data_IF_239997811721
#
_entry.id   IF_239997811721
#
_cell.length_a   1.000
_cell.length_b   1.000
_cell.length_c   1.000
_cell.angle_alpha   90.00
_cell.angle_beta   90.00
_cell.angle_gamma   90.00
#
_symmetry.space_group_name_H-M   'P 1'
#
loop_
_entity.id
_entity.type
_entity.pdbx_description
1 polymer ?
#
# COMPACT_ATOMS: atom_id res chain seq x y z
N UNK A 1 -37.14 8.65 5.85
CA UNK A 1 -36.83 7.61 6.03
C UNK A 1 -35.58 8.18 6.13
N UNK A 2 -34.64 8.09 7.56
CA UNK A 2 -33.50 7.97 7.51
C UNK A 2 -32.91 6.91 7.80
N UNK A 3 -31.94 6.84 6.76
CA UNK A 3 -31.73 5.05 6.96
C UNK A 3 -30.52 5.55 7.71
N UNK A 4 -30.26 4.39 9.12
CA UNK A 4 -29.27 4.28 9.98
C UNK A 4 -27.80 3.74 9.51
N UNK A 5 -27.04 4.62 10.31
CA UNK A 5 -25.66 4.57 9.63
C UNK A 5 -25.46 2.63 10.00
N UNK A 6 -25.77 2.42 10.73
CA UNK A 6 -25.67 0.52 11.06
C UNK A 6 -26.30 -0.35 9.45
N UNK A 7 -27.17 0.25 8.90
CA UNK A 7 -28.29 -0.19 7.44
C UNK A 7 -27.41 0.59 6.64
N UNK A 8 -26.49 1.78 6.61
CA UNK A 8 -25.28 1.65 5.53
C UNK A 8 -24.66 1.00 5.47
N UNK A 9 -23.94 0.53 6.76
CA UNK A 9 -22.98 -0.36 7.10
C UNK A 9 -22.91 -1.70 6.83
N UNK A 10 -24.30 -2.29 6.36
CA UNK A 10 -25.10 -3.48 6.57
C UNK A 10 -24.87 -3.57 4.55
N UNK A 11 -25.78 -2.46 3.97
CA UNK A 11 -25.66 -2.67 3.03
C UNK A 11 -24.21 -2.78 2.24
N UNK A 12 -23.39 -1.73 2.49
CA UNK A 12 -21.78 -1.29 2.26
C UNK A 12 -21.04 -3.11 2.31
N UNK A 13 -21.55 -3.92 2.90
CA UNK A 13 -20.66 -4.91 3.56
C UNK A 13 -21.19 -6.19 2.47
N UNK A 14 -22.74 -5.92 1.54
CA UNK A 14 -23.45 -6.98 0.83
C UNK A 14 -22.74 -6.60 -0.18
N UNK A 15 -22.98 -5.11 -1.09
CA UNK A 15 -22.48 -5.26 -2.07
C UNK A 15 -20.86 -5.59 -1.98
N UNK A 16 -19.96 -5.25 -0.96
CA UNK A 16 -18.87 -5.96 -0.99
C UNK A 16 -18.72 -7.21 -1.30
N UNK A 17 -19.65 -8.52 -0.75
CA UNK A 17 -19.45 -9.58 -0.51
C UNK A 17 -20.23 -10.36 -2.27
N UNK A 18 -20.82 -9.41 -2.69
CA UNK A 18 -21.11 -9.31 -4.38
C UNK A 18 -20.00 -9.11 -5.30
N UNK A 19 -18.56 -8.08 -4.96
CA UNK A 19 -17.93 -8.15 -5.33
C UNK A 19 -17.52 -6.58 -6.29
N UNK A 20 -18.76 -6.16 -5.64
CA UNK A 20 -19.29 -4.47 -6.45
C UNK A 20 -18.79 -3.43 -5.51
N UNK A 21 -17.61 -3.19 -5.37
CA UNK A 21 -16.39 -2.18 -4.18
C UNK A 21 -16.72 -0.94 -4.40
N UNK A 22 -17.23 -0.48 -5.62
CA UNK A 22 -17.58 1.11 -6.48
C UNK A 22 -18.93 1.66 -5.34
N UNK A 23 -19.74 0.74 -5.28
CA UNK A 23 -20.89 1.05 -4.84
C UNK A 23 -21.03 0.54 -3.42
N UNK A 24 -20.29 -0.47 -3.28
CA UNK A 24 -20.18 -0.38 -0.95
C UNK A 24 -19.04 0.82 -0.64
N UNK A 25 -18.20 1.54 -1.76
CA UNK A 25 -17.40 2.61 -1.71
C UNK A 25 -18.40 4.12 -1.46
N UNK A 26 -19.13 3.80 -2.15
CA UNK A 26 -20.62 4.87 -2.10
C UNK A 26 -21.24 4.99 -0.83
N UNK A 27 -21.81 3.56 -0.45
CA UNK A 27 -22.70 3.69 0.59
C UNK A 27 -21.54 3.56 1.95
N UNK A 28 -20.27 3.62 2.19
CA UNK A 28 -19.67 3.33 3.28
C UNK A 28 -19.30 5.44 3.55
N UNK A 29 -18.87 5.91 2.30
CA UNK A 29 -19.51 7.44 1.96
C UNK A 29 -20.25 8.06 2.63
N UNK A 30 -21.27 6.99 2.20
CA UNK A 30 -22.90 7.83 3.14
C UNK A 30 -22.57 7.80 4.54
N UNK A 31 -22.01 6.58 4.77
CA UNK A 31 -22.50 6.51 6.85
C UNK A 31 -21.13 7.06 7.11
N UNK A 32 -19.99 7.63 6.91
CA UNK A 32 -18.89 8.42 6.89
C UNK A 32 -19.49 9.81 7.08
N UNK A 33 -20.31 10.59 6.02
CA UNK A 33 -20.70 11.66 6.50
C UNK A 33 -22.18 12.20 7.44
N UNK A 34 -22.71 10.66 7.48
CA UNK A 34 -23.64 10.54 8.84
C UNK A 34 -23.16 10.33 9.71
N UNK A 35 -21.85 9.48 10.52
CA UNK A 35 -21.32 9.44 11.71
C UNK A 35 -20.10 9.14 11.30
N UNK A 36 -18.85 10.31 11.56
CA UNK A 36 -17.23 10.25 11.42
C UNK A 36 -16.92 9.72 12.15
N UNK A 37 -17.20 9.38 13.32
CA UNK A 37 -16.17 8.83 14.62
C UNK A 37 -16.12 7.51 14.75
N UNK A 38 -16.35 6.48 13.82
CA UNK A 38 -16.19 5.25 13.43
C UNK A 38 -15.09 4.99 12.78
N UNK A 39 -14.18 3.82 13.11
CA UNK A 39 -12.83 3.85 12.75
C UNK A 39 -13.52 2.51 11.62
N UNK A 40 -14.50 1.82 12.11
CA UNK A 40 -14.40 0.67 10.77
C UNK A 40 -15.10 0.91 9.59
N UNK A 41 -15.79 2.08 9.54
CA UNK A 41 -16.40 2.60 8.08
C UNK A 41 -15.08 3.24 7.01
N UNK A 42 -14.10 3.43 7.95
CA UNK A 42 -12.63 4.03 7.52
C UNK A 42 -11.76 2.85 6.94
N UNK A 43 -11.73 1.50 7.74
CA UNK A 43 -11.27 0.51 7.84
C UNK A 43 -12.15 -0.48 6.81
N UNK A 44 -13.21 -0.04 6.20
CA UNK A 44 -14.09 -1.19 5.18
C UNK A 44 -14.26 -0.19 4.07
N UNK A 45 -14.10 1.20 3.75
CA UNK A 45 -13.71 1.49 2.84
C UNK A 45 -12.29 1.26 2.13
N UNK A 46 -11.57 1.37 3.32
CA UNK A 46 -9.42 0.96 2.56
C UNK A 46 -9.74 0.03 2.01
N UNK A 47 -10.29 -1.21 2.71
CA UNK A 47 -10.73 -3.06 2.31
C UNK A 47 -10.85 -2.61 0.62
N UNK A 48 -11.97 -1.84 0.27
CA UNK A 48 -12.38 -1.56 -1.16
C UNK A 48 -11.40 -1.14 -1.90
N UNK A 49 -10.78 -0.08 -1.86
CA UNK A 49 -9.94 0.71 -2.32
C UNK A 49 -9.06 -0.58 -2.96
N UNK A 50 -8.58 -0.95 -1.82
CA UNK A 50 -7.61 -2.34 -2.06
C UNK A 50 -7.73 -2.70 -3.32
N UNK A 51 -8.92 -3.59 -2.91
CA UNK A 51 -9.50 -4.98 -3.94
C UNK A 51 -9.87 -3.93 -5.46
N UNK A 52 -10.26 -2.89 -5.25
CA UNK A 52 -10.00 -2.04 -6.68
C UNK A 52 -8.83 -2.12 -7.58
N UNK A 53 -7.97 -1.95 -6.80
CA UNK A 53 -6.31 -1.55 -6.97
C UNK A 53 -6.06 -3.24 -7.72
N UNK A 54 -6.07 -4.31 -6.98
CA UNK A 54 -5.69 -5.78 -6.90
C UNK A 54 -6.54 -6.54 -8.30
N UNK A 55 -7.67 -5.98 -8.02
CA UNK A 55 -8.54 -6.75 -9.42
C UNK A 55 -8.32 -6.41 -10.54
N UNK A 56 -7.78 -4.82 -10.99
CA UNK A 56 -7.73 -4.39 -12.12
C UNK A 56 -5.92 -5.03 -12.46
N UNK A 57 -5.33 -5.78 -11.80
CA UNK A 57 -4.20 -6.18 -12.34
C UNK A 57 -4.27 -7.73 -13.07
N UNK A 58 -5.05 -8.31 -13.07
CA UNK A 58 -5.35 -9.41 -14.08
C UNK A 58 -6.06 -9.27 -15.63
N UNK A 59 -7.04 -8.46 -15.41
CA UNK A 59 -7.11 -7.73 -16.93
C UNK A 59 -6.75 -7.05 -17.73
N UNK A 60 -6.01 -6.27 -17.45
CA UNK A 60 -4.82 -5.58 -18.65
C UNK A 60 -3.63 -4.87 -18.67
N UNK A 61 -3.05 -6.02 -18.57
CA UNK A 61 -1.32 -5.85 -18.68
C UNK A 61 -1.17 -5.12 -19.52
N UNK A 62 -1.55 -4.36 -20.44
CA UNK A 62 -1.18 -3.60 -21.83
C UNK A 62 -1.24 -1.98 -21.74
N UNK A 63 -2.15 -1.60 -21.27
CA UNK A 63 -2.49 0.20 -20.85
C UNK A 63 -1.66 0.67 -20.13
N UNK A 64 -0.92 1.96 -20.34
CA UNK A 64 -0.11 2.57 -19.28
C UNK A 64 -1.14 3.68 -18.45
N UNK A 65 -2.32 3.72 -19.10
CA UNK A 65 -3.48 4.73 -18.06
C UNK A 65 -4.08 4.11 -16.92
N UNK A 66 -3.63 2.48 -16.49
CA UNK A 66 -4.47 1.78 -15.35
C UNK A 66 -3.92 1.86 -14.27
N UNK A 67 -2.60 1.97 -14.43
CA UNK A 67 -1.01 1.83 -13.19
C UNK A 67 -1.50 2.89 -12.47
N UNK A 68 -1.70 4.37 -12.76
CA UNK A 68 -2.08 5.61 -12.41
C UNK A 68 -3.14 5.29 -11.63
N UNK A 69 -4.67 4.72 -11.92
CA UNK A 69 -5.89 4.35 -10.98
C UNK A 69 -5.55 4.03 -9.83
N UNK A 70 -4.65 2.71 -10.23
CA UNK A 70 -4.05 1.79 -8.76
C UNK A 70 -3.14 2.70 -7.99
N UNK A 71 -2.56 3.12 -8.53
CA UNK A 71 -1.43 4.11 -7.19
C UNK A 71 -2.89 5.27 -6.72
N UNK A 72 -3.41 5.80 -7.22
CA UNK A 72 -4.28 6.37 -6.63
C UNK A 72 -5.84 5.85 -5.73
N UNK A 73 -5.47 4.47 -5.94
CA UNK A 73 -6.94 3.81 -4.97
C UNK A 73 -6.15 3.38 -3.97
N UNK A 74 -5.07 3.13 -4.09
CA UNK A 74 -3.94 2.49 -2.91
C UNK A 74 -3.53 3.84 -1.76
N UNK A 75 -3.44 5.09 -2.63
CA UNK A 75 -3.15 6.20 -1.86
C UNK A 75 -4.05 6.76 -0.90
N UNK A 76 -5.46 6.92 -1.25
CA UNK A 76 -6.94 6.64 -0.72
C UNK A 76 -7.09 5.83 0.31
N UNK A 77 -6.32 4.46 -0.16
CA UNK A 77 -6.69 3.50 1.38
C UNK A 77 -5.63 3.84 2.42
N UNK A 78 -4.42 4.31 1.73
CA UNK A 78 -3.00 4.57 3.07
C UNK A 78 -3.45 5.72 3.83
N UNK A 79 -4.84 7.16 2.95
CA UNK A 79 -4.93 8.10 3.59
C UNK A 79 -6.34 7.59 4.88
N UNK A 80 -7.27 6.74 4.24
CA UNK A 80 -8.60 6.10 5.35
C UNK A 80 -7.76 5.36 6.35
N UNK A 81 -6.64 4.59 6.22
CA UNK A 81 -6.03 4.30 7.27
C UNK A 81 -5.14 4.78 8.59
N UNK A 82 -4.82 6.10 7.77
CA UNK A 82 -4.49 6.91 8.98
C UNK A 82 -5.54 7.54 9.91
N UNK A 83 -6.57 7.95 8.69
CA UNK A 83 -8.15 8.60 9.88
C UNK A 83 -8.76 7.04 10.73
N UNK A 84 -8.42 5.63 10.33
CA UNK A 84 -8.41 5.23 10.87
C UNK A 84 -8.36 5.02 12.16
N UNK A 85 -6.66 5.19 11.72
CA UNK A 85 -5.95 4.55 13.53
C UNK A 85 -5.92 5.80 14.23
N UNK A 86 -6.19 7.39 13.73
CA UNK A 86 -6.48 8.33 14.60
C UNK A 86 -7.31 8.58 15.09
N UNK A 87 -8.70 7.72 15.05
CA UNK A 87 -10.12 7.26 15.66
C UNK A 87 -9.62 6.61 16.73
N UNK A 88 -9.46 5.09 16.37
CA UNK A 88 -8.92 4.08 16.95
C UNK A 88 -7.76 3.54 17.23
N UNK A 89 -6.75 3.64 17.99
CA UNK A 89 -5.91 3.32 18.34
C UNK A 89 -5.35 1.52 18.18
N UNK A 90 -6.73 0.92 18.41
CA UNK A 90 -6.81 -0.34 18.88
C UNK A 90 -7.01 -1.32 17.76
N UNK A 91 -7.36 -0.41 17.29
CA UNK A 91 -7.96 -1.59 15.56
C UNK A 91 -6.76 -1.91 14.88
N UNK A 92 -6.54 -3.35 15.16
CA UNK A 92 -5.78 -3.99 14.43
C UNK A 92 -5.51 -4.23 12.78
N UNK A 93 -6.57 -3.99 12.33
CA UNK A 93 -7.27 -3.84 10.85
C UNK A 93 -6.79 -2.74 10.12
N UNK A 94 -7.34 -1.64 10.86
CA UNK A 94 -6.53 -0.26 10.61
C UNK A 94 -5.05 -0.39 9.52
N UNK A 95 -3.77 -0.78 11.05
CA UNK A 95 -2.61 -0.90 11.12
C UNK A 95 -2.03 -1.76 9.73
N UNK A 96 -3.01 -2.65 9.69
CA UNK A 96 -2.82 -4.01 8.66
C UNK A 96 -2.77 -3.51 7.83
N UNK A 97 -3.80 -3.40 6.77
CA UNK A 97 -4.82 -2.35 5.73
C UNK A 97 -3.60 -1.05 5.48
N UNK A 98 -3.21 -0.55 6.76
CA UNK A 98 -2.26 0.96 5.99
C UNK A 98 -0.73 0.12 5.34
N UNK A 99 -0.02 -0.55 6.86
CA UNK A 99 1.16 -1.56 6.58
C UNK A 99 0.81 -2.11 4.65
N UNK A 100 0.19 -2.87 4.13
CA UNK A 100 -0.18 -3.20 3.08
C UNK A 100 -0.09 -2.11 1.96
N UNK A 101 -1.29 -1.44 1.97
CA UNK A 101 -1.40 -0.11 1.34
C UNK A 101 0.34 1.13 1.26
N UNK A 102 1.32 0.44 2.56
CA UNK A 102 2.46 1.65 2.24
C UNK A 102 3.36 0.21 1.62
N UNK A 103 3.60 -0.90 0.99
CA UNK A 103 3.92 -1.96 0.77
C UNK A 103 3.92 -1.45 -1.00
N UNK A 104 2.58 -1.37 -1.24
CA UNK A 104 2.34 -1.10 -2.93
C UNK A 104 2.72 0.39 -3.19
N UNK A 105 2.63 0.90 -2.53
CA UNK A 105 2.96 2.66 -2.84
C UNK A 105 4.73 2.85 -2.89
N UNK A 106 5.43 2.14 -2.39
CA UNK A 106 6.94 1.83 -1.95
C UNK A 106 7.67 2.39 -0.97
N UNK A 107 6.59 2.40 0.06
CA UNK A 107 6.88 3.10 1.73
C UNK A 107 6.94 1.84 2.76
N UNK A 108 8.58 1.26 2.25
CA UNK A 108 8.75 -0.13 3.17
C UNK A 108 8.62 -0.05 4.72
N UNK A 109 9.57 1.41 4.60
CA UNK A 109 10.14 1.82 6.51
C UNK A 109 8.41 2.35 7.09
N UNK A 110 7.57 2.82 6.94
CA UNK A 110 6.48 3.16 7.37
C UNK A 110 5.66 1.81 7.06
N UNK A 111 5.79 1.01 6.15
CA UNK A 111 4.62 -0.13 6.38
C UNK A 111 5.46 -1.46 7.27
N UNK A 112 6.58 -1.33 7.45
CA UNK A 112 7.04 -2.05 8.60
C UNK A 112 6.59 -1.81 9.99
N UNK A 113 6.75 -0.35 10.30
CA UNK A 113 6.54 0.65 12.03
C UNK A 113 5.11 -0.19 11.86
N UNK A 114 4.04 -0.04 10.45
CA UNK A 114 2.62 -0.10 10.98
C UNK A 114 2.19 -1.44 11.40
N UNK A 115 2.79 -2.67 10.67
CA UNK A 115 2.92 -4.09 10.70
C UNK A 115 3.69 -4.34 11.90
N UNK A 116 4.37 -4.18 12.51
CA UNK A 116 5.06 -4.27 13.85
C UNK A 116 3.97 -4.27 14.80
N UNK A 117 3.33 -2.89 14.73
CA UNK A 117 2.13 -2.05 15.22
C UNK A 117 1.05 -3.31 15.56
N UNK A 118 0.52 -3.78 13.95
CA UNK A 118 -0.48 -4.34 14.10
C UNK A 118 0.02 -6.02 14.59
N UNK A 119 0.97 -6.32 14.65
CA UNK A 119 1.51 -8.04 15.31
C UNK A 119 1.37 -7.61 16.80
N UNK A 120 1.65 -6.40 17.72
CA UNK A 120 1.46 -6.27 19.16
C UNK A 120 0.12 -5.92 19.22
N UNK A 121 -0.56 -5.64 19.11
CA UNK A 121 -2.12 -5.40 18.82
C UNK A 121 -2.80 -6.69 18.55
N UNK A 122 -2.92 -7.57 18.04
CA UNK A 122 -2.92 -8.87 17.50
C UNK A 122 -2.80 -9.95 18.45
N UNK A 123 -1.49 -9.92 19.13
CA UNK A 123 -1.18 -10.74 19.87
C UNK A 123 -2.15 -10.17 21.08
N UNK A 124 -2.41 -8.83 21.74
CA UNK A 124 -3.12 -8.28 23.12
C UNK A 124 -4.81 -8.65 22.60
N UNK A 125 -4.88 -8.75 21.38
CA UNK A 125 -6.45 -9.44 21.13
C UNK A 125 -6.68 -10.74 20.83
N UNK A 126 -5.74 -11.84 20.87
CA UNK A 126 -5.43 -13.22 20.74
C UNK A 126 -6.34 -13.41 19.12
N UNK A 127 -5.89 -12.31 18.60
CA UNK A 127 -6.70 -12.83 16.86
C UNK A 127 -5.82 -13.43 16.16
N UNK A 128 -6.45 -14.17 15.43
CA UNK A 128 -5.72 -15.33 14.37
C UNK A 128 -5.01 -14.53 13.31
N UNK A 129 -4.10 -13.39 13.02
CA UNK A 129 -4.25 -12.59 12.19
C UNK A 129 -2.29 -13.04 12.01
N UNK A 130 -1.66 -13.91 13.03
CA UNK A 130 -0.30 -14.20 13.24
C UNK A 130 0.36 -14.51 12.21
N UNK A 131 -0.05 -15.40 11.35
CA UNK A 131 0.70 -16.06 10.13
C UNK A 131 0.50 -14.71 8.78
N UNK A 132 -0.62 -13.91 8.62
CA UNK A 132 -0.40 -13.18 7.43
C UNK A 132 0.20 -11.99 8.21
N UNK A 133 0.44 -11.20 9.06
CA UNK A 133 0.88 -10.26 9.40
C UNK A 133 2.32 -10.92 9.03
N UNK A 134 3.11 -12.10 9.50
CA UNK A 134 4.02 -12.39 9.31
C UNK A 134 4.65 -12.47 7.59
N UNK A 135 3.43 -13.09 7.09
CA UNK A 135 3.92 -12.91 6.09
C UNK A 135 4.06 -11.70 5.14
N UNK A 136 3.11 -10.45 4.98
CA UNK A 136 3.37 -9.27 5.13
C UNK A 136 4.32 -8.58 4.97
N UNK A 137 5.06 -9.10 6.65
CA UNK A 137 6.77 -8.27 7.24
C UNK A 137 7.28 -8.94 6.73
N UNK A 138 7.50 -10.68 5.80
CA UNK A 138 8.53 -10.70 5.32
C UNK A 138 8.60 -10.04 3.94
N UNK A 139 7.46 -9.79 2.96
CA UNK A 139 7.14 -9.13 1.78
C UNK A 139 7.90 -7.88 1.83
N UNK A 140 7.47 -7.10 3.08
CA UNK A 140 7.91 -5.64 3.44
C UNK A 140 9.59 -5.59 3.35
N UNK A 141 9.85 -6.41 4.08
CA UNK A 141 11.98 -6.74 4.35
C UNK A 141 12.58 -6.77 3.10
N UNK A 142 11.81 -8.06 1.76
CA UNK A 142 12.30 -8.49 1.09
C UNK A 142 12.44 -7.60 -0.08
N UNK A 143 11.00 -6.69 0.20
CA UNK A 143 10.89 -5.34 -1.21
C UNK A 143 12.09 -4.45 -0.71
N UNK A 144 11.82 -4.01 0.78
CA UNK A 144 13.19 -2.95 0.75
C UNK A 144 14.54 -3.12 0.69
N UNK A 145 15.07 -4.57 0.60
CA UNK A 145 16.20 -5.16 0.50
C UNK A 145 16.54 -4.58 -1.14
N UNK A 146 15.74 -5.11 -1.96
CA UNK A 146 15.81 -5.26 -2.94
C UNK A 146 15.81 -4.04 -3.97
N UNK A 147 15.09 -2.65 -3.16
CA UNK A 147 15.05 -1.36 -3.11
C UNK A 147 16.91 -0.76 -2.96
N UNK A 148 17.12 -0.70 -1.74
CA UNK A 148 18.46 -0.83 -1.55
C UNK A 148 19.50 -1.11 -2.26
N UNK A 149 19.34 -2.20 -2.42
CA UNK A 149 20.40 -3.07 -3.46
C UNK A 149 19.97 -2.36 -4.89
N UNK A 150 19.03 -2.41 -5.50
CA UNK A 150 19.00 -1.45 -7.00
C UNK A 150 19.67 -0.16 -6.87
N UNK A 151 19.33 0.33 -5.42
CA UNK A 151 20.62 1.92 -5.44
C UNK A 151 21.33 1.76 -5.51
N UNK A 152 22.39 0.85 -4.57
CA UNK A 152 23.73 0.11 -4.98
C UNK A 152 24.24 -0.24 -6.38
N UNK A 153 23.73 -1.00 -6.80
CA UNK A 153 23.86 -1.43 -8.29
C UNK A 153 23.75 -0.12 -9.03
N UNK A 154 22.96 0.96 -8.84
CA UNK A 154 22.78 2.20 -9.80
C UNK A 154 23.87 2.66 -9.69
N UNK A 155 24.63 2.94 -8.30
CA UNK A 155 25.48 4.11 -7.68
C UNK A 155 27.00 3.16 -8.22
N UNK A 156 26.75 1.66 -8.10
CA UNK A 156 28.32 1.15 -9.51
C UNK A 156 28.50 1.17 -10.67
N UNK A 157 26.80 1.22 -10.88
CA UNK A 157 26.78 1.40 -12.45
C UNK A 157 27.73 2.55 -12.96
N UNK A 158 27.14 3.90 -12.26
CA UNK A 158 27.26 5.19 -12.53
C UNK A 158 28.66 5.53 -12.25
N UNK A 159 29.55 4.62 -11.57
CA UNK A 159 30.80 5.20 -10.94
C UNK A 159 31.97 3.70 -12.09
N UNK A 160 31.39 2.86 -12.63
CA UNK A 160 31.91 2.03 -13.31
C UNK A 160 32.01 2.89 -14.91
N UNK A 161 30.97 3.26 -15.42
CA UNK A 161 30.61 4.55 -16.55
C UNK A 161 31.39 5.50 -16.63
N UNK A 162 32.01 6.31 -15.68
CA UNK A 162 32.74 6.95 -15.51
C UNK A 162 34.31 6.67 -15.43
N UNK A 163 34.25 5.95 -14.67
CA UNK A 163 36.46 5.27 -14.95
C UNK A 163 35.95 4.81 -16.11
N UNK A 164 34.97 4.16 -16.80
CA UNK A 164 35.63 3.72 -18.14
C UNK A 164 35.53 4.91 -19.37
N UNK A 165 34.90 5.89 -18.84
CA UNK A 165 34.95 7.35 -19.76
C UNK A 165 36.16 7.57 -19.73
N UNK A 166 36.52 8.01 -18.18
CA UNK A 166 38.02 8.47 -18.08
C UNK A 166 39.26 7.23 -18.98
N UNK A 167 39.07 5.99 -18.50
CA UNK A 167 40.27 5.41 -19.43
C UNK A 167 40.00 5.46 -21.04
N UNK A 168 38.64 5.60 -21.65
CA UNK A 168 38.69 5.97 -23.39
C UNK A 168 39.32 7.27 -23.32
N UNK A 169 39.45 8.03 -22.74
CA UNK A 169 39.78 9.64 -22.57
C UNK A 169 41.42 9.46 -22.92
N UNK A 170 42.08 8.33 -21.72
CA UNK A 170 43.05 8.32 -21.73
C UNK A 170 44.13 7.68 -22.99
N UNK A 171 43.28 6.16 -23.00
CA UNK A 171 43.44 6.13 -24.06
C UNK A 171 43.67 6.54 -25.87
N UNK A 172 43.00 7.28 -25.75
CA UNK A 172 42.47 8.39 -26.86
C UNK A 172 43.65 9.42 -26.79
N UNK A 173 43.95 10.01 -25.91
CA UNK A 173 45.17 11.31 -25.69
C UNK A 173 46.43 10.77 -25.61
N UNK A 174 47.04 9.36 -25.60
CA UNK A 174 47.72 8.64 -25.43
C UNK A 174 48.04 8.13 -27.13
N UNK A 175 47.54 7.91 -28.07
CA UNK A 175 47.39 7.41 -29.27
C UNK A 175 47.36 8.73 -30.00
N UNK A 176 47.35 9.81 -29.85
CA UNK A 176 47.87 11.01 -30.24
C UNK A 176 48.87 11.60 -29.87
N UNK A 177 50.07 11.40 -28.62
CA UNK A 177 51.09 11.44 -28.71
C UNK A 177 52.14 11.14 -28.91
N UNK A 178 52.09 9.63 -30.12
CA UNK A 178 53.06 9.07 -30.36
C UNK A 178 52.63 9.29 -32.25
#
# INVERSE_FOLDING_TARGET
MTESTEDLKADGNRFFQQGRYQEAIDAYSKAIIRNPHVSTYFTNRALCHMNVGSFLYVFLSCLSGDLLLQLKAWAKAAEDCSKAAFLDRNNVKAYYFGGRAAIQLGNYNEAIRLITKAKELASTQKMNFGDEIHAQMRLARREKFRMEEEKRIKEEGELQAYLRRYTFIFASCWLFIF
#
